data_IF_114197913147
#
_entry.id   IF_114197913147
#
_cell.length_a   1.000
_cell.length_b   1.000
_cell.length_c   1.000
_cell.angle_alpha   90.00
_cell.angle_beta   90.00
_cell.angle_gamma   90.00
#
_symmetry.space_group_name_H-M   'P 1'
#
loop_
_entity.id
_entity.type
_entity.pdbx_description
1 polymer ?
#
# COMPACT_ATOMS: atom_id res chain seq x y z
N UNK A 1 12.16 51.14 -27.47
CA UNK A 1 12.75 51.22 -26.22
C UNK A 1 13.36 50.37 -25.95
N UNK A 2 14.79 50.65 -25.26
CA UNK A 2 15.52 49.64 -25.14
C UNK A 2 15.69 49.31 -23.29
N UNK A 3 15.93 48.43 -22.61
CA UNK A 3 16.03 48.31 -21.07
C UNK A 3 16.54 49.37 -20.16
N UNK A 4 17.81 49.56 -21.20
CA UNK A 4 18.69 50.81 -20.19
C UNK A 4 17.79 51.98 -20.39
N UNK A 5 17.05 52.31 -21.95
CA UNK A 5 16.45 53.64 -21.85
C UNK A 5 14.90 53.83 -20.91
N UNK A 6 14.38 52.52 -20.08
CA UNK A 6 13.47 52.45 -19.23
C UNK A 6 13.86 52.68 -17.99
N UNK A 7 15.17 52.32 -17.87
CA UNK A 7 15.89 51.96 -16.43
C UNK A 7 16.06 53.81 -16.08
N UNK A 8 16.97 54.47 -17.22
CA UNK A 8 17.02 55.95 -17.04
C UNK A 8 15.16 56.99 -16.77
N UNK A 9 14.23 56.72 -17.18
CA UNK A 9 13.70 57.30 -17.09
C UNK A 9 13.07 57.37 -15.84
N UNK A 10 13.22 55.81 -14.73
CA UNK A 10 12.73 55.92 -13.66
C UNK A 10 13.76 56.42 -12.60
N UNK A 11 14.84 57.16 -13.17
CA UNK A 11 16.16 57.58 -12.00
C UNK A 11 16.66 56.91 -11.15
N UNK A 12 16.70 55.39 -11.58
CA UNK A 12 17.35 54.42 -10.97
C UNK A 12 18.80 54.18 -11.59
N UNK A 13 20.07 54.92 -11.03
CA UNK A 13 21.32 54.66 -11.41
C UNK A 13 21.92 53.09 -11.37
N UNK A 14 22.59 52.91 -12.32
CA UNK A 14 23.04 51.57 -12.32
C UNK A 14 24.03 51.59 -11.15
N UNK A 15 23.77 50.37 -10.44
CA UNK A 15 24.45 49.98 -9.49
C UNK A 15 25.85 49.69 -9.74
N UNK A 16 27.12 50.11 -9.02
CA UNK A 16 28.55 50.22 -9.88
C UNK A 16 28.57 48.83 -8.78
N UNK A 17 28.94 47.63 -9.34
CA UNK A 17 29.57 46.13 -8.56
C UNK A 17 30.60 46.60 -7.88
N UNK A 18 30.31 46.12 -6.66
CA UNK A 18 31.96 46.03 -5.39
C UNK A 18 31.82 44.68 -5.47
N UNK A 19 33.16 44.33 -6.22
CA UNK A 19 33.84 42.97 -5.84
C UNK A 19 34.29 42.76 -4.87
N UNK A 20 33.39 41.93 -4.39
CA UNK A 20 33.34 41.23 -3.20
C UNK A 20 34.03 39.96 -3.28
N UNK A 21 34.98 39.51 -2.60
CA UNK A 21 35.61 38.35 -2.86
C UNK A 21 35.22 37.09 -2.23
N UNK A 22 34.88 36.25 -3.77
CA UNK A 22 34.21 34.65 -3.05
C UNK A 22 35.28 33.83 -2.53
N UNK A 23 35.30 33.87 -1.52
CA UNK A 23 36.14 32.47 -0.75
C UNK A 23 34.87 31.28 -1.35
N UNK A 24 36.10 30.79 -2.33
CA UNK A 24 35.62 29.61 -2.78
C UNK A 24 35.12 28.44 -1.09
N UNK A 25 34.07 28.09 -1.16
CA UNK A 25 33.50 27.53 -0.08
C UNK A 25 33.90 26.30 -0.98
N UNK A 26 34.79 24.98 -0.27
CA UNK A 26 35.35 23.82 -0.47
C UNK A 26 33.67 22.79 -0.94
N UNK A 27 33.77 22.40 -2.01
CA UNK A 27 32.53 21.61 -2.19
C UNK A 27 32.63 20.63 -1.47
N UNK A 28 31.74 20.19 -0.53
CA UNK A 28 31.60 18.77 0.28
C UNK A 28 31.64 18.15 -0.86
N UNK A 29 32.31 16.48 -0.48
CA UNK A 29 32.28 15.71 -1.83
C UNK A 29 30.83 15.53 -1.47
N UNK A 30 30.40 15.12 -2.42
CA UNK A 30 28.74 14.25 -2.04
C UNK A 30 28.95 12.79 -1.67
N UNK A 31 28.67 12.22 -0.97
CA UNK A 31 28.33 11.34 -0.57
C UNK A 31 27.71 10.64 -1.58
N UNK A 32 28.47 9.69 -2.00
CA UNK A 32 28.40 8.61 -3.02
C UNK A 32 27.37 7.56 -2.49
N UNK A 33 26.19 7.96 -2.08
CA UNK A 33 24.83 6.72 -2.31
C UNK A 33 25.30 5.12 -2.28
N UNK A 34 25.59 4.05 -1.67
CA UNK A 34 25.29 3.07 -2.10
C UNK A 34 24.63 2.84 -3.20
N UNK A 35 24.73 1.74 -4.04
CA UNK A 35 24.22 1.76 -5.77
C UNK A 35 22.60 1.25 -4.92
N UNK A 36 21.22 1.10 -5.41
CA UNK A 36 20.16 1.01 -4.61
C UNK A 36 20.65 -0.55 -4.46
N UNK A 37 20.02 -0.88 -3.89
CA UNK A 37 19.58 -2.62 -2.81
C UNK A 37 18.50 -3.30 -3.84
N UNK A 38 18.98 -4.15 -4.62
CA UNK A 38 18.49 -4.85 -5.27
C UNK A 38 16.47 -4.69 -4.86
N UNK A 39 15.59 -4.25 -6.00
CA UNK A 39 14.27 -3.91 -5.19
C UNK A 39 13.79 -5.09 -4.45
N UNK A 40 13.21 -5.15 -3.39
CA UNK A 40 13.39 -5.58 -2.40
C UNK A 40 12.04 -6.67 -3.38
N UNK A 41 12.27 -7.90 -3.14
CA UNK A 41 11.50 -9.27 -3.82
C UNK A 41 9.78 -9.13 -3.10
N UNK A 42 8.94 -9.12 -4.10
CA UNK A 42 7.74 -9.41 -3.41
C UNK A 42 7.41 -10.58 -2.53
N UNK A 43 6.87 -10.37 -1.36
CA UNK A 43 6.04 -11.26 -0.60
C UNK A 43 4.79 -11.72 -0.64
N UNK A 44 4.57 -13.54 -1.10
CA UNK A 44 3.52 -13.74 -1.17
C UNK A 44 3.43 -14.96 -0.25
N UNK A 45 2.37 -15.05 0.64
CA UNK A 45 1.72 -16.06 1.66
C UNK A 45 0.62 -16.33 1.16
N UNK A 46 0.20 -17.74 1.48
CA UNK A 46 -0.92 -18.75 1.81
C UNK A 46 -1.16 -18.58 3.21
N UNK A 47 -2.47 -18.34 3.99
CA UNK A 47 -2.70 -18.22 4.75
C UNK A 47 -3.55 -19.22 5.05
N UNK A 48 -3.81 -20.27 6.08
CA UNK A 48 -5.36 -21.17 6.31
C UNK A 48 -5.96 -20.40 6.97
N UNK A 49 -6.62 -19.41 7.04
CA UNK A 49 -7.85 -18.58 8.08
C UNK A 49 -9.06 -18.66 6.74
N UNK A 50 -10.26 -18.42 7.39
CA UNK A 50 -11.04 -17.44 6.64
C UNK A 50 -10.99 -15.80 6.51
N UNK A 51 -11.16 -15.99 5.50
CA UNK A 51 -11.69 -14.34 4.56
C UNK A 51 -12.31 -13.60 6.25
N UNK A 52 -11.89 -12.11 6.92
CA UNK A 52 -13.04 -11.05 7.34
C UNK A 52 -12.78 -10.02 7.17
N UNK A 53 -14.09 -9.08 6.98
CA UNK A 53 -14.59 -7.85 6.90
C UNK A 53 -13.47 -7.15 7.94
N UNK A 54 -13.63 -6.06 7.50
CA UNK A 54 -13.25 -4.46 8.33
C UNK A 54 -14.35 -4.44 9.44
N UNK A 55 -13.95 -4.48 10.48
CA UNK A 55 -15.14 -3.99 11.53
C UNK A 55 -14.84 -2.79 11.82
N UNK A 56 -16.22 -1.74 12.25
CA UNK A 56 -16.60 -0.78 12.41
C UNK A 56 -16.05 -0.36 14.21
N UNK A 57 -15.73 0.74 14.47
CA UNK A 57 -15.55 1.21 15.99
C UNK A 57 -17.07 1.19 16.21
N UNK A 58 -16.93 0.70 17.48
CA UNK A 58 -18.38 0.41 18.35
C UNK A 58 -18.04 1.93 19.40
N UNK A 59 -19.16 2.39 19.14
CA UNK A 59 -19.31 3.43 20.03
C UNK A 59 -20.26 3.58 21.58
N UNK A 60 -19.70 3.61 22.75
CA UNK A 60 -20.06 3.37 24.02
C UNK A 60 -20.18 4.66 24.64
N UNK A 61 -20.74 5.11 26.04
CA UNK A 61 -20.59 6.20 27.04
C UNK A 61 -19.44 6.47 27.01
N UNK A 62 -18.97 5.25 27.19
CA UNK A 62 -17.04 5.35 28.25
C UNK A 62 -16.09 5.83 26.43
N UNK A 63 -16.83 5.55 25.49
CA UNK A 63 -15.46 5.65 24.31
C UNK A 63 -15.28 4.81 23.25
N UNK A 64 -14.86 5.46 22.22
CA UNK A 64 -14.94 4.36 20.77
C UNK A 64 -13.58 3.08 21.44
N UNK A 65 -14.27 2.21 20.24
CA UNK A 65 -13.11 0.98 20.58
C UNK A 65 -13.66 -0.16 19.48
N UNK A 66 -12.56 -0.64 18.85
CA UNK A 66 -12.46 -1.62 18.33
C UNK A 66 -13.14 -3.41 18.56
N UNK A 67 -14.10 -4.51 17.85
CA UNK A 67 -14.28 -5.67 18.57
C UNK A 67 -13.25 -6.34 18.93
N UNK A 68 -12.84 -6.95 19.92
CA UNK A 68 -11.64 -7.07 20.52
C UNK A 68 -11.20 -8.91 19.36
N UNK A 69 -12.72 -9.53 18.76
CA UNK A 69 -12.30 -10.59 17.81
C UNK A 69 -12.05 -10.06 16.53
N UNK A 70 -12.34 -8.90 16.17
CA UNK A 70 -11.96 -8.48 15.00
C UNK A 70 -10.30 -8.11 15.02
N UNK A 71 -9.36 -7.70 16.51
CA UNK A 71 -8.24 -7.11 16.68
C UNK A 71 -7.51 -8.65 16.42
N UNK A 72 -7.87 -9.90 17.34
CA UNK A 72 -7.60 -11.10 17.19
C UNK A 72 -7.23 -11.70 15.56
N UNK A 73 -8.45 -10.87 15.27
CA UNK A 73 -8.06 -11.36 13.43
C UNK A 73 -6.78 -10.61 12.85
N UNK A 74 -6.74 -9.65 12.81
CA UNK A 74 -6.02 -8.47 12.67
C UNK A 74 -4.65 -9.12 13.02
N UNK A 75 -4.41 -9.26 14.23
CA UNK A 75 -3.46 -9.83 15.05
C UNK A 75 -2.83 -10.70 14.64
N UNK A 76 -3.40 -12.10 13.93
CA UNK A 76 -3.24 -13.24 13.78
C UNK A 76 -2.87 -13.24 12.43
N UNK A 77 -3.44 -12.22 11.60
CA UNK A 77 -2.88 -11.75 10.27
C UNK A 77 -1.71 -11.27 9.65
N UNK A 78 -1.18 -10.39 10.90
CA UNK A 78 -0.31 -9.61 11.16
C UNK A 78 1.13 -10.68 11.11
N UNK A 79 0.75 -11.22 11.91
CA UNK A 79 1.87 -12.38 12.86
C UNK A 79 2.01 -13.71 11.50
N UNK A 80 0.91 -14.13 10.70
CA UNK A 80 1.06 -15.11 9.74
C UNK A 80 1.75 -14.38 8.52
N UNK A 81 1.50 -13.36 8.07
CA UNK A 81 2.33 -12.99 6.81
C UNK A 81 3.52 -12.32 7.62
N UNK A 82 3.77 -11.69 8.35
CA UNK A 82 5.46 -11.08 8.92
C UNK A 82 5.65 -9.96 8.37
N UNK A 83 6.99 -9.83 7.63
CA UNK A 83 7.07 -8.37 6.93
C UNK A 83 7.02 -7.51 5.68
N UNK A 84 6.36 -6.99 5.65
CA UNK A 84 5.90 -6.25 4.15
C UNK A 84 6.68 -5.97 3.59
N UNK A 85 7.56 -5.40 1.96
CA UNK A 85 8.37 -4.92 1.60
C UNK A 85 7.99 -3.23 1.69
N UNK A 86 9.40 -2.64 1.97
CA UNK A 86 10.09 -1.34 2.23
C UNK A 86 9.45 -0.50 0.98
N UNK A 87 9.01 1.05 0.52
CA UNK A 87 8.56 1.48 -0.45
C UNK A 87 7.09 1.66 -0.51
N UNK A 88 6.87 1.98 -1.97
CA UNK A 88 5.42 1.72 -2.43
C UNK A 88 4.86 0.60 -2.95
N UNK A 89 3.84 -0.04 -2.73
CA UNK A 89 3.32 -1.35 -2.72
C UNK A 89 2.36 -1.79 -3.52
N UNK A 90 2.30 -2.64 -4.86
CA UNK A 90 0.80 -3.63 -4.97
C UNK A 90 0.46 -4.82 -4.05
N UNK A 91 -0.78 -4.56 -3.58
CA UNK A 91 -1.47 -5.60 -3.12
C UNK A 91 -2.63 -6.33 -3.91
N UNK A 92 -1.91 -7.77 -3.67
CA UNK A 92 -2.95 -8.34 -4.19
C UNK A 92 -3.77 -9.52 -3.30
N UNK A 93 -4.66 -9.59 -3.42
CA UNK A 93 -5.50 -10.53 -2.27
C UNK A 93 -6.51 -11.90 -3.22
N UNK A 94 -6.16 -13.13 -3.14
CA UNK A 94 -7.63 -13.85 -3.26
C UNK A 94 -8.09 -14.60 -2.17
N UNK A 95 -8.99 -14.40 -1.88
CA UNK A 95 -10.07 -15.15 -0.67
C UNK A 95 -10.91 -16.16 -0.87
N UNK A 96 -10.24 -17.37 -0.40
CA UNK A 96 -10.43 -18.83 -0.78
C UNK A 96 -11.69 -18.92 0.09
N UNK A 97 -12.59 -19.55 -0.51
CA UNK A 97 -13.72 -19.59 0.65
C UNK A 97 -14.31 -21.29 0.37
N UNK A 98 -14.47 -21.76 1.60
CA UNK A 98 -14.79 -23.47 1.40
C UNK A 98 -16.02 -23.46 0.85
N UNK A 99 -16.40 -24.54 0.19
CA UNK A 99 -17.33 -24.94 -0.29
C UNK A 99 -18.46 -25.58 0.49
N UNK A 100 -19.68 -25.09 0.71
CA UNK A 100 -20.55 -25.66 2.08
C UNK A 100 -20.57 -27.26 1.15
N UNK A 101 -20.35 -27.85 2.61
CA UNK A 101 -20.40 -29.90 2.46
C UNK A 101 -21.78 -29.87 2.43
N UNK A 102 -22.69 -29.27 2.74
CA UNK A 102 -23.85 -29.74 2.25
C UNK A 102 -24.35 -29.70 0.57
N UNK A 103 -23.85 -29.33 -0.13
CA UNK A 103 -24.02 -28.86 -1.26
C UNK A 103 -23.62 -30.26 -2.04
N UNK A 104 -24.25 -30.82 -3.10
CA UNK A 104 -24.69 -32.18 -3.81
C UNK A 104 -23.14 -32.08 -4.37
N UNK A 105 -21.95 -32.98 -4.72
CA UNK A 105 -20.92 -33.67 -5.10
C UNK A 105 -20.74 -32.59 -6.35
N UNK A 106 -21.84 -32.76 -7.34
CA UNK A 106 -21.51 -32.17 -8.77
C UNK A 106 -21.90 -30.62 -8.56
N UNK A 107 -22.69 -29.80 -7.72
CA UNK A 107 -22.65 -28.97 -7.32
C UNK A 107 -21.03 -28.22 -6.69
N UNK A 108 -20.86 -29.58 -5.81
CA UNK A 108 -19.41 -28.59 -4.87
C UNK A 108 -17.98 -28.71 -6.37
N UNK A 109 -18.03 -29.58 -7.63
CA UNK A 109 -17.58 -29.53 -8.01
C UNK A 109 -17.39 -28.16 -9.06
N UNK A 110 -18.54 -28.07 -9.81
CA UNK A 110 -18.87 -27.35 -10.58
C UNK A 110 -18.70 -25.68 -10.06
N UNK A 111 -18.51 -25.72 -8.49
CA UNK A 111 -17.88 -24.01 -8.00
C UNK A 111 -16.74 -24.10 -7.67
N UNK A 112 -15.81 -24.66 -7.64
CA UNK A 112 -14.72 -24.79 -7.41
C UNK A 112 -14.01 -24.13 -8.47
N UNK A 113 -12.97 -23.06 -7.91
CA UNK A 113 -12.64 -22.03 -8.36
C UNK A 113 -13.34 -21.21 -8.98
N UNK A 114 -14.73 -20.97 -9.19
CA UNK A 114 -15.80 -19.83 -9.48
C UNK A 114 -15.19 -19.20 -8.35
N UNK A 115 -16.03 -17.88 -8.76
CA UNK A 115 -16.15 -16.32 -8.05
C UNK A 115 -17.33 -16.91 -6.48
N UNK A 116 -17.20 -16.77 -5.88
CA UNK A 116 -17.52 -16.52 -4.51
C UNK A 116 -18.54 -15.39 -4.09
N UNK A 117 -19.91 -15.14 -3.91
CA UNK A 117 -20.72 -14.11 -3.95
C UNK A 117 -20.77 -13.94 -1.85
N UNK A 118 -21.03 -14.61 -1.32
CA UNK A 118 -21.12 -14.97 0.03
C UNK A 118 -20.19 -13.76 0.49
N UNK A 119 -20.91 -13.16 2.00
CA UNK A 119 -19.87 -11.93 3.09
C UNK A 119 -18.48 -12.87 3.49
N UNK A 120 -17.61 -12.01 3.62
CA UNK A 120 -17.74 -10.39 3.74
C UNK A 120 -17.41 -10.09 2.11
N UNK A 121 -17.80 -8.36 1.98
CA UNK A 121 -17.53 -8.19 0.74
C UNK A 121 -16.23 -7.90 0.27
N UNK A 122 -15.85 -7.29 -1.13
CA UNK A 122 -14.32 -7.06 -1.72
C UNK A 122 -13.51 -6.22 -0.99
N UNK A 123 -14.30 -4.78 -0.77
CA UNK A 123 -14.05 -3.76 0.49
C UNK A 123 -13.87 -4.31 1.41
N UNK A 124 -14.31 -4.80 2.36
CA UNK A 124 -13.90 -4.82 3.72
C UNK A 124 -13.23 -6.12 3.82
N UNK A 125 -12.72 -6.88 3.20
CA UNK A 125 -11.43 -7.72 3.34
C UNK A 125 -10.07 -6.86 2.90
N UNK A 126 -10.44 -6.31 1.36
CA UNK A 126 -9.22 -5.19 1.57
C UNK A 126 -8.82 -4.12 2.76
N UNK A 127 -10.00 -3.74 3.46
CA UNK A 127 -9.95 -2.85 4.42
C UNK A 127 -9.35 -3.69 5.84
N UNK A 128 -9.50 -4.97 5.91
CA UNK A 128 -9.33 -5.94 7.37
C UNK A 128 -7.44 -6.50 6.83
N UNK A 129 -6.80 -6.37 5.64
CA UNK A 129 -5.55 -6.86 5.71
C UNK A 129 -5.25 -5.43 5.12
N UNK A 130 -5.48 -4.31 4.52
CA UNK A 130 -4.91 -3.15 4.84
C UNK A 130 -4.29 -2.67 6.54
N UNK A 131 -5.54 -2.90 7.55
CA UNK A 131 -5.26 -2.71 8.75
C UNK A 131 -4.18 -4.12 9.45
N UNK A 132 -4.24 -4.97 9.15
CA UNK A 132 -3.47 -5.94 9.21
C UNK A 132 -1.69 -5.98 9.25
N UNK A 133 -1.77 -5.01 7.81
CA UNK A 133 -0.56 -5.17 7.35
C UNK A 133 0.14 -3.88 7.20
N UNK A 134 -0.30 -3.16 6.98
CA UNK A 134 0.13 -1.34 6.73
C UNK A 134 -0.33 -0.85 8.57
N UNK A 135 0.57 0.21 8.95
CA UNK A 135 0.36 0.73 9.68
C UNK A 135 0.04 2.11 8.78
N UNK A 136 0.41 2.84 7.83
CA UNK A 136 0.29 3.96 7.04
C UNK A 136 -0.47 3.11 5.88
N UNK A 137 -1.67 3.28 5.32
CA UNK A 137 -2.26 2.51 3.84
C UNK A 137 -1.66 3.67 3.12
N UNK A 138 -0.96 4.54 2.71
CA UNK A 138 -0.55 5.45 1.75
C UNK A 138 0.47 5.10 1.10
N UNK A 139 1.04 4.35 1.02
CA UNK A 139 1.84 3.72 0.03
C UNK A 139 1.66 2.56 -0.39
N UNK A 140 0.68 2.09 -0.86
CA UNK A 140 -0.34 1.20 -1.55
C UNK A 140 -1.05 1.93 -2.30
N UNK A 141 -0.53 1.47 -3.70
CA UNK A 141 -0.67 2.26 -4.70
C UNK A 141 -2.04 1.60 -5.76
N UNK A 142 -1.71 0.09 -5.33
CA UNK A 142 -2.84 -0.59 -6.09
C UNK A 142 -3.45 -1.32 -5.28
N UNK A 143 -4.36 -2.27 -5.41
CA UNK A 143 -5.20 -3.12 -4.84
C UNK A 143 -6.11 -3.96 -5.59
N UNK A 144 -5.99 -5.50 -6.13
CA UNK A 144 -6.47 -6.38 -6.50
C UNK A 144 -6.72 -7.39 -5.35
N UNK A 145 -8.33 -7.60 -5.37
CA UNK A 145 -9.25 -8.63 -4.61
C UNK A 145 -10.38 -8.95 -5.66
N UNK A 146 -10.25 -10.84 -5.31
CA UNK A 146 -11.04 -11.58 -5.55
C UNK A 146 -11.57 -12.75 -4.86
N UNK A 147 -12.50 -13.48 -4.72
CA UNK A 147 -12.86 -14.21 -3.72
C UNK A 147 -13.67 -15.46 -4.52
N UNK A 148 -13.15 -16.56 -4.48
CA UNK A 148 -13.32 -17.69 -5.47
C UNK A 148 -13.75 -18.89 -4.17
N UNK A 149 -14.55 -19.90 -4.50
CA UNK A 149 -14.28 -21.03 -3.99
C UNK A 149 -13.92 -21.85 -4.03
N UNK A 150 -13.40 -22.30 -2.80
CA UNK A 150 -12.22 -23.85 -2.80
C UNK A 150 -12.80 -24.55 -1.77
N UNK A 151 -11.32 -25.60 -1.41
CA UNK A 151 -11.65 -26.70 -1.00
C UNK A 151 -11.78 -26.34 0.77
N UNK A 152 -10.96 -25.27 0.70
CA UNK A 152 -10.71 -24.67 2.17
C UNK A 152 -10.47 -23.71 2.48
N UNK A 153 -10.91 -22.79 3.52
CA UNK A 153 -10.62 -21.16 3.96
C UNK A 153 -9.41 -20.76 3.57
N UNK A 154 -8.98 -20.01 2.98
CA UNK A 154 -7.81 -19.35 2.49
C UNK A 154 -7.78 -18.52 2.01
N UNK A 155 -6.77 -17.35 2.65
CA UNK A 155 -5.93 -15.77 2.28
C UNK A 155 -4.86 -16.35 1.55
N UNK A 156 -4.77 -16.10 0.26
CA UNK A 156 -3.37 -15.63 -0.29
C UNK A 156 -3.47 -13.99 -0.59
N UNK A 157 -1.97 -13.88 -0.22
CA UNK A 157 -1.94 -12.25 0.13
C UNK A 157 -0.47 -12.47 -0.69
N UNK A 158 -0.55 -11.27 -1.41
CA UNK A 158 0.90 -10.89 -1.99
C UNK A 158 1.08 -9.42 -2.31
N UNK A 159 2.41 -9.63 -2.08
CA UNK A 159 2.41 -7.65 -1.54
C UNK A 159 4.36 -7.38 -2.58
N UNK A 160 3.76 -6.74 -3.45
CA UNK A 160 4.79 -6.56 -4.60
C UNK A 160 5.39 -4.85 -4.30
N UNK A 161 6.71 -4.71 -4.74
CA UNK A 161 7.08 -3.12 -5.15
C UNK A 161 6.40 -2.94 -6.01
N UNK A 162 6.21 -1.46 -5.86
CA UNK A 162 5.61 -0.83 -6.94
C UNK A 162 7.03 -0.04 -7.65
N UNK A 163 7.78 -0.54 -8.69
CA UNK A 163 8.96 -0.02 -9.73
C UNK A 163 8.45 1.48 -9.96
N UNK A 164 9.27 2.19 -9.55
CA UNK A 164 9.05 3.71 -10.56
C UNK A 164 8.99 4.24 -11.65
N UNK A 165 9.15 2.72 -12.30
CA UNK A 165 9.61 2.80 -13.89
C UNK A 165 8.07 2.91 -14.47
N UNK A 166 7.21 2.54 -13.89
CA UNK A 166 5.61 2.10 -14.67
C UNK A 166 5.14 3.41 -14.59
N UNK A 167 5.50 4.37 -14.07
CA UNK A 167 4.36 5.06 -14.40
C UNK A 167 4.61 5.91 -15.45
N UNK A 168 5.28 6.37 -16.68
CA UNK A 168 4.86 6.81 -17.23
C UNK A 168 5.38 6.48 -18.88
N UNK A 169 4.04 6.10 -19.29
CA UNK A 169 3.64 5.81 -20.88
C UNK A 169 2.09 6.43 -21.26
#
# INVERSE_FOLDING_TARGET
>A
MTLEEYLAELGQKPSTAVSVGRKRKKRKKKKSFPPPLTPPAAVSKTISMAAFGKARPRVTENGTYMPKAYQKQVDALRWAFGSVPSGLVHVSVTAVRQVPKSWSKAKQAAAHGSYAKPKPDVDNIVGAVMDALFEDDDRVVSVFCEKVWGEEHTLMIEVAPANQEDSHE
#
